data_IF_866475249147
#
_entry.id   IF_866475249147
#
_cell.length_a   1.000
_cell.length_b   1.000
_cell.length_c   1.000
_cell.angle_alpha   90.00
_cell.angle_beta   90.00
_cell.angle_gamma   90.00
#
_symmetry.space_group_name_H-M   'P 1'
#
loop_
_entity.id
_entity.type
_entity.pdbx_description
1 polymer ?
#
# COMPACT_ATOMS: atom_id res chain seq x y z
N UNK A 1 2.24 14.53 -13.53
CA UNK A 1 2.13 13.65 -13.63
C UNK A 1 0.45 13.01 -13.44
N UNK A 2 -0.21 12.68 -14.38
CA UNK A 2 -1.25 12.00 -14.58
C UNK A 2 -2.31 11.72 -13.40
N UNK A 3 -3.28 12.13 -12.48
CA UNK A 3 -4.33 11.53 -11.71
C UNK A 3 -5.81 10.93 -12.34
N UNK A 4 -5.89 9.61 -12.02
CA UNK A 4 -7.31 9.16 -12.82
C UNK A 4 -7.86 8.36 -11.23
N UNK A 5 -9.30 8.91 -11.31
CA UNK A 5 -9.66 7.80 -10.39
C UNK A 5 -11.53 8.28 -10.15
N UNK A 6 -12.42 7.55 -8.80
CA UNK A 6 -13.16 8.01 -8.35
C UNK A 6 -14.09 9.18 -7.48
N UNK A 7 -13.30 10.42 -8.51
CA UNK A 7 -12.86 11.52 -7.36
C UNK A 7 -14.70 11.70 -6.67
N UNK A 8 -15.96 11.59 -7.08
CA UNK A 8 -17.02 11.32 -6.10
C UNK A 8 -16.75 10.58 -5.03
N UNK A 9 -16.06 9.21 -4.62
CA UNK A 9 -15.80 8.65 -3.99
C UNK A 9 -14.51 9.08 -3.27
N UNK A 10 -13.79 10.36 -3.70
CA UNK A 10 -12.60 10.47 -3.18
C UNK A 10 -11.54 9.57 -2.87
N UNK A 11 -11.23 8.66 -4.16
CA UNK A 11 -10.57 7.85 -4.67
C UNK A 11 -9.58 7.90 -5.99
N UNK A 12 -8.36 7.96 -5.69
CA UNK A 12 -7.60 8.64 -6.94
C UNK A 12 -6.56 7.73 -7.11
N UNK A 13 -5.73 7.95 -8.37
CA UNK A 13 -4.42 6.82 -8.60
C UNK A 13 -3.51 8.34 -9.25
N UNK A 14 -2.45 8.15 -8.76
CA UNK A 14 -1.11 8.77 -9.52
C UNK A 14 -0.11 7.99 -10.40
N UNK A 15 -0.52 8.45 -11.54
CA UNK A 15 0.82 7.71 -12.82
C UNK A 15 1.89 8.28 -12.66
N UNK A 16 3.01 7.31 -12.27
CA UNK A 16 4.19 8.06 -12.26
C UNK A 16 5.32 7.60 -13.28
N UNK A 17 4.85 7.92 -14.55
CA UNK A 17 5.89 7.31 -15.50
C UNK A 17 7.15 7.97 -15.30
N UNK A 18 8.27 6.71 -15.44
CA UNK A 18 10.00 7.15 -15.36
C UNK A 18 11.00 5.66 -16.54
N UNK A 19 12.14 6.39 -16.61
CA UNK A 19 12.43 5.46 -17.22
C UNK A 19 13.84 4.74 -16.42
N UNK A 20 13.64 3.38 -16.25
CA UNK A 20 14.07 2.41 -15.12
C UNK A 20 16.24 2.75 -15.74
N UNK A 21 16.20 3.28 -16.72
CA UNK A 21 17.94 3.53 -17.23
C UNK A 21 18.55 4.66 -16.73
N UNK A 22 17.58 5.81 -15.53
CA UNK A 22 17.53 7.05 -15.64
C UNK A 22 18.18 6.71 -13.76
N UNK A 23 19.41 6.97 -13.63
CA UNK A 23 20.24 6.94 -12.13
C UNK A 23 19.26 7.92 -11.22
N UNK A 24 18.77 7.53 -10.30
CA UNK A 24 18.40 8.19 -8.99
C UNK A 24 16.41 8.65 -9.47
N UNK A 25 16.12 8.61 -10.65
CA UNK A 25 14.71 8.55 -10.77
C UNK A 25 13.92 7.50 -10.06
N UNK A 26 14.36 6.26 -10.01
CA UNK A 26 13.26 5.26 -8.90
C UNK A 26 13.23 5.86 -7.32
N UNK A 27 14.08 6.54 -7.13
CA UNK A 27 14.45 6.49 -5.86
C UNK A 27 13.42 8.22 -5.72
N UNK A 28 13.87 9.17 -6.24
CA UNK A 28 12.51 10.37 -6.30
C UNK A 28 11.30 9.82 -6.35
N UNK A 29 10.81 9.25 -7.11
CA UNK A 29 9.57 8.50 -7.27
C UNK A 29 9.31 7.77 -5.66
N UNK A 30 10.06 7.17 -4.90
CA UNK A 30 9.64 6.53 -4.03
C UNK A 30 9.23 7.35 -3.00
N UNK A 31 10.07 8.32 -2.78
CA UNK A 31 10.37 9.32 -1.71
C UNK A 31 8.63 10.04 -2.24
N UNK A 32 8.67 10.15 -3.18
CA UNK A 32 7.37 11.18 -3.62
C UNK A 32 5.70 10.46 -3.28
N UNK A 33 5.93 8.81 -3.59
CA UNK A 33 4.75 8.13 -3.18
C UNK A 33 5.20 7.93 -1.51
N UNK A 34 5.94 8.18 -0.84
CA UNK A 34 5.99 8.21 0.92
C UNK A 34 5.35 9.54 1.11
N UNK A 35 6.24 10.79 0.90
CA UNK A 35 5.10 11.84 1.12
C UNK A 35 3.50 11.56 0.71
N UNK A 36 3.47 11.13 -0.20
CA UNK A 36 1.92 11.59 -0.80
C UNK A 36 0.80 10.94 -0.11
N UNK A 37 1.82 8.94 0.56
CA UNK A 37 1.11 8.70 1.92
C UNK A 37 1.10 9.24 2.79
N UNK A 38 2.00 9.79 3.51
CA UNK A 38 2.20 10.36 4.73
C UNK A 38 0.79 11.57 4.76
N UNK A 39 0.74 12.38 4.03
CA UNK A 39 -0.37 13.33 3.34
C UNK A 39 -1.76 12.72 3.57
N UNK A 40 -1.75 11.77 2.94
CA UNK A 40 -3.37 11.01 2.95
C UNK A 40 -2.99 10.63 4.35
N UNK A 41 -2.70 9.66 5.61
CA UNK A 41 -2.71 9.70 6.74
C UNK A 41 -2.61 10.65 7.20
N UNK A 42 -1.90 11.55 7.15
CA UNK A 42 -2.61 13.37 8.08
C UNK A 42 -3.75 13.38 8.00
N UNK A 43 -4.38 13.49 6.46
CA UNK A 43 -5.65 13.89 6.10
C UNK A 43 -6.89 12.97 6.39
N UNK A 44 -6.61 11.83 7.19
CA UNK A 44 -7.75 11.08 7.82
C UNK A 44 -7.95 9.92 6.29
N UNK A 45 -7.29 9.95 4.95
CA UNK A 45 -7.31 8.91 4.33
C UNK A 45 -6.94 7.53 4.07
N UNK A 46 -7.07 7.08 3.21
CA UNK A 46 -6.49 5.79 3.49
C UNK A 46 -5.24 5.47 2.43
N UNK A 47 -4.60 4.20 2.90
CA UNK A 47 -3.14 4.23 1.57
C UNK A 47 -3.65 3.67 0.17
N UNK A 48 -5.09 2.93 0.38
CA UNK A 48 -5.23 1.82 -1.01
C UNK A 48 -6.63 2.42 -1.32
N UNK A 49 -6.98 3.15 -2.40
CA UNK A 49 -8.44 3.58 -2.91
C UNK A 49 -9.40 2.19 -3.04
N UNK A 50 -8.53 1.35 -4.30
CA UNK A 50 -9.83 0.31 -4.68
C UNK A 50 -8.71 -0.83 -5.04
N UNK A 51 -7.68 -0.60 -5.06
CA UNK A 51 -6.46 -1.61 -5.55
C UNK A 51 -6.29 -2.69 -4.55
N UNK A 52 -6.10 -2.60 -3.30
CA UNK A 52 -5.75 -3.47 -2.39
C UNK A 52 -4.39 -3.10 -2.01
N UNK A 53 -3.81 -3.92 -0.85
CA UNK A 53 -2.62 -4.32 -0.27
C UNK A 53 -1.59 -4.61 -1.15
N UNK A 54 -1.48 -5.89 -1.42
CA UNK A 54 -0.66 -6.91 -2.21
C UNK A 54 0.76 -7.13 -1.42
N UNK A 55 1.17 -6.90 -2.85
CA UNK A 55 2.65 -6.91 -2.28
C UNK A 55 3.28 -5.82 -1.94
N UNK A 56 3.02 -4.86 -2.19
CA UNK A 56 4.04 -3.31 -2.82
C UNK A 56 3.33 -2.22 -1.73
N UNK A 57 2.46 -2.65 -0.99
CA UNK A 57 1.54 -1.59 0.51
C UNK A 57 1.65 -2.34 1.42
N UNK A 58 2.72 -3.06 1.46
CA UNK A 58 2.84 -3.83 3.04
C UNK A 58 2.79 -2.90 3.94
N UNK A 59 4.15 -1.58 3.83
CA UNK A 59 4.95 -0.56 4.91
C UNK A 59 3.56 0.35 4.85
N UNK A 60 3.10 0.43 3.88
CA UNK A 60 1.71 1.74 4.28
C UNK A 60 1.04 1.18 5.06
N UNK A 61 0.52 -0.07 4.92
CA UNK A 61 -0.50 -0.71 5.73
C UNK A 61 -0.22 -0.36 7.22
N UNK A 62 0.98 -1.24 7.63
CA UNK A 62 1.79 -1.16 8.85
C UNK A 62 1.57 0.57 9.11
N UNK A 63 1.96 1.42 8.22
CA UNK A 63 1.41 2.92 9.06
C UNK A 63 0.10 3.05 9.12
N UNK A 64 -0.85 2.68 8.64
CA UNK A 64 -2.23 2.84 8.41
C UNK A 64 -2.52 2.31 9.77
N UNK A 65 -2.44 1.09 9.72
CA UNK A 65 -2.89 -0.08 10.82
C UNK A 65 -2.33 -1.07 10.94
N UNK A 66 -1.07 -0.35 11.93
CA UNK A 66 -0.43 -1.02 12.60
C UNK A 66 -0.64 -2.08 13.62
N UNK A 67 -1.37 -1.16 14.51
CA UNK A 67 -2.08 -1.83 15.70
C UNK A 67 -3.41 -3.15 15.08
N UNK A 68 -3.57 -3.09 14.30
CA UNK A 68 -4.91 -4.31 13.83
C UNK A 68 -3.85 -5.03 12.82
N UNK A 69 -2.98 -5.15 12.47
CA UNK A 69 -2.14 -6.07 12.14
C UNK A 69 -1.99 -7.62 12.91
N UNK A 70 -1.54 -7.39 14.22
CA UNK A 70 -1.81 -8.83 15.10
C UNK A 70 -3.06 -9.44 14.75
N UNK A 71 -4.14 -8.70 14.82
CA UNK A 71 -5.37 -9.55 14.74
C UNK A 71 -5.86 -10.19 13.45
N UNK A 72 -5.38 -8.86 12.16
CA UNK A 72 -5.31 -9.94 10.99
C UNK A 72 -4.03 -11.31 10.49
N UNK A 73 -3.09 -10.88 11.20
CA UNK A 73 -2.54 -12.49 11.14
C UNK A 73 -3.03 -13.39 12.54
N UNK A 74 -3.76 -12.97 13.27
CA UNK A 74 -4.22 -14.29 13.72
C UNK A 74 -5.58 -14.79 12.68
N UNK A 75 -6.45 -14.07 12.29
CA UNK A 75 -7.53 -14.29 11.50
C UNK A 75 -6.21 -14.80 10.26
N UNK A 76 -5.62 -14.77 9.57
CA UNK A 76 -5.15 -15.54 8.32
C UNK A 76 -4.34 -17.05 9.02
N UNK A 77 -3.91 -17.17 10.36
CA UNK A 77 -3.54 -17.97 10.46
C UNK A 77 -4.36 -19.25 11.03
N UNK A 78 -5.67 -18.78 11.78
CA UNK A 78 -7.12 -19.19 12.02
C UNK A 78 -7.46 -19.98 10.63
N UNK A 79 -7.63 -19.51 9.49
CA UNK A 79 -8.11 -19.86 8.35
C UNK A 79 -7.28 -20.87 7.71
N UNK A 80 -5.85 -19.77 7.26
CA UNK A 80 -5.24 -20.36 6.41
C UNK A 80 -3.80 -21.38 7.02
N UNK A 81 -4.11 -22.37 7.86
CA UNK A 81 -3.15 -22.95 8.82
C UNK A 81 -1.82 -22.98 8.42
N UNK A 82 -1.63 -23.39 6.88
CA UNK A 82 -0.50 -23.85 6.18
C UNK A 82 -0.23 -22.78 4.88
N UNK A 83 -0.74 -21.59 5.23
CA UNK A 83 0.05 -20.32 4.16
C UNK A 83 -0.03 -20.75 2.73
N UNK A 84 -0.99 -21.46 2.33
CA UNK A 84 -1.35 -21.69 1.30
C UNK A 84 -1.87 -20.67 0.35
N UNK A 85 -2.66 -19.76 0.80
CA UNK A 85 -3.78 -18.96 0.12
C UNK A 85 -2.72 -17.63 -0.07
N UNK A 86 -2.55 -17.29 -1.06
CA UNK A 86 -2.03 -15.71 -1.45
C UNK A 86 -1.13 -15.37 -0.21
N UNK A 87 0.33 -16.48 -0.14
CA UNK A 87 1.40 -16.34 0.84
C UNK A 87 2.00 -14.70 0.66
N UNK A 88 2.55 -14.27 1.96
CA UNK A 88 3.04 -12.83 1.69
C UNK A 88 2.57 -12.14 1.16
N UNK A 89 1.03 -11.82 0.63
CA UNK A 89 0.14 -10.71 0.71
C UNK A 89 -0.20 -10.39 2.31
N UNK A 90 -0.28 -8.84 1.97
CA UNK A 90 -0.91 -8.00 2.80
C UNK A 90 -0.05 -7.54 3.85
N UNK A 91 0.53 -8.98 4.75
CA UNK A 91 1.20 -8.43 5.41
C UNK A 91 2.31 -9.78 5.61
N UNK A 92 3.27 -9.46 6.05
CA UNK A 92 4.06 -11.34 6.51
C UNK A 92 4.08 -11.85 7.62
N UNK A 93 4.13 -12.79 7.95
CA UNK A 93 3.27 -13.89 8.94
C UNK A 93 4.52 -13.75 9.52
N UNK A 94 5.65 -13.69 9.68
CA UNK A 94 7.04 -14.02 10.18
C UNK A 94 7.28 -12.84 11.00
#
# INVERSE_FOLDING_TARGET
APMVGHLGDGNFHVILPYDPKEEGTYNKIRDFSDLLIKKTLDLNGTITGEHGVGLHKKSYLLQEHGDCIPLMKCIKRSIDQNNIMNPGKIFDLN
#
